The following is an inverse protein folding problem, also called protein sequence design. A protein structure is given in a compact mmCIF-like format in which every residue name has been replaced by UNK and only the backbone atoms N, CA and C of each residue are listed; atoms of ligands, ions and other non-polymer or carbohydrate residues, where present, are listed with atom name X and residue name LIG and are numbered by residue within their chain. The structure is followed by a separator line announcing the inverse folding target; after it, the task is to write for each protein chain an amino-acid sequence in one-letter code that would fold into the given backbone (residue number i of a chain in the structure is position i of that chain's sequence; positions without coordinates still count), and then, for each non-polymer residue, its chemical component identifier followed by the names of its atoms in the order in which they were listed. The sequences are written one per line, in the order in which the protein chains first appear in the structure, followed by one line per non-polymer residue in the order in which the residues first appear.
data_IF_514272071206
#
_entry.id   IF_514272071206
#
_cell.length_a   1.000
_cell.length_b   1.000
_cell.length_c   1.000
_cell.angle_alpha   90.00
_cell.angle_beta   90.00
_cell.angle_gamma   90.00
#
_symmetry.space_group_name_H-M   'P 1'
#
loop_
_entity.id
_entity.type
_entity.pdbx_description
1 polymer ?
#
# COMPACT_ATOMS: atom_id res chain seq x y z
N UNK A 1 16.42 16.67 5.67
CA UNK A 1 15.40 15.32 5.68
C UNK A 1 15.45 14.43 4.26
N UNK A 2 15.62 12.96 4.41
CA UNK A 2 16.04 12.39 3.37
C UNK A 2 14.32 12.05 3.17
N UNK A 3 14.14 11.77 1.40
CA UNK A 3 13.11 11.59 1.12
C UNK A 3 11.81 10.37 2.08
N UNK A 4 12.47 8.98 2.24
CA UNK A 4 11.88 8.27 3.18
C UNK A 4 11.00 8.90 4.80
N UNK A 5 12.10 9.59 5.37
CA UNK A 5 11.73 10.73 6.28
C UNK A 5 10.55 11.47 6.00
N UNK A 6 10.24 12.12 5.18
CA UNK A 6 9.50 13.08 4.84
C UNK A 6 8.11 12.55 3.99
N UNK A 7 8.35 11.11 3.53
CA UNK A 7 7.26 10.54 3.02
C UNK A 7 6.54 9.96 4.52
N UNK A 8 7.25 9.30 5.19
CA UNK A 8 7.18 8.75 6.60
C UNK A 8 6.57 9.87 7.62
N UNK A 9 6.40 11.26 7.33
CA UNK A 9 6.05 12.08 8.24
C UNK A 9 4.87 12.45 7.37
N UNK A 10 4.68 12.26 6.52
CA UNK A 10 2.95 12.79 5.87
C UNK A 10 2.11 11.52 5.76
N UNK A 11 2.70 10.57 5.57
CA UNK A 11 1.68 9.21 5.80
C UNK A 11 1.17 9.26 7.60
N UNK A 12 2.63 9.36 8.29
CA UNK A 12 1.80 9.44 10.03
C UNK A 12 0.95 10.00 9.92
N UNK A 13 1.25 11.43 9.37
CA UNK A 13 0.06 12.79 9.76
C UNK A 13 -1.36 12.21 8.90
N UNK A 14 -1.49 11.93 8.03
CA UNK A 14 -2.47 12.02 7.13
C UNK A 14 -3.07 10.54 6.81
N UNK A 15 -2.46 9.49 6.92
CA UNK A 15 -3.24 8.23 6.85
C UNK A 15 -2.89 7.33 8.26
N UNK A 16 -1.92 7.07 8.46
CA UNK A 16 -1.94 6.19 10.04
C UNK A 16 -3.06 6.61 11.07
N UNK A 17 -2.88 8.40 11.30
CA UNK A 17 -3.75 9.28 12.01
C UNK A 17 -5.02 8.29 12.08
N UNK A 18 -5.71 8.94 10.69
CA UNK A 18 -6.92 8.65 10.76
C UNK A 18 -7.22 7.60 10.57
N UNK A 19 -6.71 6.20 10.52
CA UNK A 19 -6.64 4.83 10.37
C UNK A 19 -6.71 4.41 11.89
N UNK A 20 -6.05 4.82 13.10
CA UNK A 20 -5.61 4.88 14.49
C UNK A 20 -7.29 5.50 14.63
N UNK A 21 -7.93 6.28 14.49
CA UNK A 21 -8.74 6.81 14.73
C UNK A 21 -10.26 5.99 14.04
N UNK A 22 -10.51 5.54 13.43
CA UNK A 22 -10.96 4.00 13.18
C UNK A 22 -10.98 2.76 13.70
N UNK A 23 -9.96 2.71 14.67
CA UNK A 23 -9.96 1.41 15.55
C UNK A 23 -8.65 0.74 14.99
N UNK A 24 -8.03 1.47 13.90
CA UNK A 24 -6.71 0.48 13.37
C UNK A 24 -5.76 0.50 14.68
N UNK A 25 -5.04 -0.85 14.70
CA UNK A 25 -3.71 -1.06 15.63
C UNK A 25 -2.71 -1.71 14.97
N UNK A 26 -1.27 -1.15 15.61
CA UNK A 26 -0.09 -2.05 14.77
C UNK A 26 1.30 -1.27 15.07
N UNK A 27 1.99 -2.41 14.25
CA UNK A 27 3.33 -1.08 13.89
C UNK A 27 3.46 -0.86 12.13
N UNK A 28 4.33 -0.06 11.49
CA UNK A 28 4.61 0.05 10.42
C UNK A 28 5.68 -1.47 10.14
N UNK A 29 5.39 -2.23 9.24
CA UNK A 29 4.51 -1.74 7.94
C UNK A 29 2.71 -2.36 8.11
N UNK A 30 2.64 -3.17 9.05
CA UNK A 30 1.34 -3.85 9.33
C UNK A 30 0.33 -3.39 10.26
N UNK A 31 -0.83 -3.25 9.94
CA UNK A 31 -1.70 -2.30 10.59
C UNK A 31 -3.26 -3.28 10.89
N UNK A 32 -3.93 -3.62 11.42
CA UNK A 32 -4.91 -4.17 11.61
C UNK A 32 -6.27 -3.72 12.77
N UNK A 33 -7.24 -4.08 11.87
CA UNK A 33 -8.76 -3.56 12.74
C UNK A 33 -9.73 -5.24 13.06
N UNK A 34 -9.96 -5.51 14.72
CA UNK A 34 -10.84 -6.35 14.91
C UNK A 34 -12.27 -5.85 14.92
N UNK A 35 -13.22 -6.53 14.02
CA UNK A 35 -14.43 -7.10 14.38
C UNK A 35 -14.92 -8.09 14.71
N UNK A 36 -16.36 -7.94 14.96
CA UNK A 36 -17.10 -9.13 15.32
C UNK A 36 -17.16 -10.01 14.41
N UNK A 37 -16.35 -11.17 14.25
CA UNK A 37 -16.31 -12.56 13.10
C UNK A 37 -15.11 -12.04 12.11
N UNK A 38 -14.55 -10.57 12.40
CA UNK A 38 -13.86 -10.61 11.40
C UNK A 38 -12.34 -9.70 11.96
N UNK A 39 -11.12 -10.00 11.00
CA UNK A 39 -10.25 -8.93 11.36
C UNK A 39 -9.63 -8.05 10.00
N UNK A 40 -10.32 -6.87 10.08
CA UNK A 40 -9.20 -6.44 8.90
C UNK A 40 -7.68 -6.08 8.53
N UNK A 41 -7.27 -6.01 7.89
CA UNK A 41 -5.41 -6.39 7.87
C UNK A 41 -5.40 -5.28 6.43
N UNK A 42 -4.31 -4.41 7.36
CA UNK A 42 -3.35 -3.50 6.14
C UNK A 42 -2.01 -3.75 6.35
N UNK A 43 -1.11 -3.65 4.60
CA UNK A 43 -0.22 -3.35 5.25
C UNK A 43 0.63 -2.55 3.60
N UNK A 44 1.73 -1.87 4.35
CA UNK A 44 2.48 -0.80 3.41
C UNK A 44 3.66 -1.58 2.99
N UNK A 45 3.49 -2.55 2.05
CA UNK A 45 5.11 -3.26 1.69
C UNK A 45 5.70 -2.02 0.92
N UNK A 46 6.56 -1.95 1.35
CA UNK A 46 8.22 -1.60 1.10
C UNK A 46 8.84 -2.62 0.20
N UNK A 47 9.29 -1.07 -1.11
CA UNK A 47 9.80 -2.16 -2.36
C UNK A 47 11.63 -2.55 -1.40
N UNK A 48 11.84 -3.66 -1.87
CA UNK A 48 12.77 -4.17 -1.42
C UNK A 48 13.91 -3.28 -1.03
N UNK A 49 14.14 -2.75 -2.85
CA UNK A 49 15.74 -1.94 -3.08
C UNK A 49 14.90 -0.16 -3.02
N UNK A 50 13.83 -0.08 -1.55
CA UNK A 50 13.92 1.18 -1.40
C UNK A 50 12.65 1.90 -2.33
N UNK A 51 12.73 2.94 -2.04
CA UNK A 51 11.92 4.31 -2.78
C UNK A 51 10.75 3.97 -3.49
N UNK A 52 10.02 3.09 -3.48
CA UNK A 52 8.22 3.21 -3.07
C UNK A 52 7.95 1.97 -2.48
N UNK A 53 6.25 2.30 -2.31
CA UNK A 53 5.78 0.72 -1.51
C UNK A 53 4.72 0.85 -2.19
N UNK A 54 3.99 -0.25 -2.32
CA UNK A 54 2.65 -0.82 -2.50
C UNK A 54 1.64 -0.83 -0.82
N UNK A 55 0.17 -0.66 -0.91
CA UNK A 55 -0.64 -0.61 0.15
C UNK A 55 -1.59 -2.16 -0.31
N UNK A 56 -1.55 -2.78 0.63
CA UNK A 56 -2.73 -3.91 0.17
C UNK A 56 -3.57 -4.04 1.49
N UNK A 57 -4.76 -4.44 1.32
CA UNK A 57 -5.80 -4.50 2.64
C UNK A 57 -6.53 -5.92 1.96
N UNK A 58 -7.06 -6.27 3.38
CA UNK A 58 -7.49 -7.79 3.03
C UNK A 58 -8.36 -8.29 4.38
N UNK A 59 -9.04 -8.89 4.91
CA UNK A 59 -9.86 -9.06 6.13
C UNK A 59 -9.55 -11.25 6.23
N UNK A 60 -9.43 -11.69 7.42
CA UNK A 60 -9.89 -12.99 8.09
C UNK A 60 -10.64 -12.89 8.51
N UNK A 61 -11.18 -14.74 8.85
CA UNK A 61 -12.68 -14.34 9.32
C UNK A 61 -12.21 -16.10 10.32
N UNK A 62 -12.06 -15.69 11.24
CA UNK A 62 -11.06 -16.82 12.31
C UNK A 62 -12.20 -17.48 12.34
N UNK A 63 -13.92 -17.53 12.68
CA UNK A 63 -14.46 -18.26 13.01
C UNK A 63 -15.54 -18.28 11.60
N UNK A 64 -15.67 -19.54 10.94
CA UNK A 64 -16.82 -20.00 9.78
C UNK A 64 -15.78 -20.40 8.46
N UNK A 65 -16.70 -21.07 7.39
CA UNK A 65 -16.24 -21.15 5.77
C UNK A 65 -15.31 -20.18 5.47
N UNK A 66 -14.04 -20.60 5.74
CA UNK A 66 -12.69 -19.31 5.17
C UNK A 66 -12.59 -19.62 3.78
N UNK A 67 -13.05 -18.84 3.22
CA UNK A 67 -12.62 -18.49 1.96
C UNK A 67 -11.58 -17.47 1.39
N UNK A 68 -11.43 -16.97 2.52
CA UNK A 68 -10.17 -16.01 2.19
C UNK A 68 -8.82 -15.96 3.08
N UNK A 69 -8.39 -17.35 3.40
CA UNK A 69 -7.41 -17.44 3.95
C UNK A 69 -6.40 -18.39 2.96
N UNK A 70 -5.27 -18.14 3.17
CA UNK A 70 -4.06 -19.13 2.38
C UNK A 70 -3.51 -20.17 3.18
N UNK A 71 -3.29 -19.99 4.50
CA UNK A 71 -2.35 -21.15 5.93
C UNK A 71 -2.87 -20.53 6.73
N UNK A 72 -2.86 -21.66 7.93
CA UNK A 72 -2.82 -21.14 9.36
C UNK A 72 -2.11 -21.90 10.09
N UNK A 73 -1.54 -22.68 9.57
CA UNK A 73 -1.11 -23.74 10.14
C UNK A 73 0.14 -23.16 11.05
N UNK A 74 0.09 -23.65 12.31
CA UNK A 74 1.41 -22.72 13.45
C UNK A 74 1.60 -21.23 13.46
N UNK A 75 0.21 -20.59 12.88
CA UNK A 75 0.34 -19.64 13.10
C UNK A 75 -0.96 -18.85 14.05
N UNK A 76 -1.08 -18.48 15.07
CA UNK A 76 -1.47 -17.60 15.87
C UNK A 76 -2.72 -16.34 14.89
N UNK A 77 -4.20 -16.05 15.38
CA UNK A 77 -4.68 -15.11 15.03
C UNK A 77 -3.91 -13.64 14.94
N UNK A 78 -3.26 -13.33 15.89
CA UNK A 78 -1.77 -12.33 16.31
C UNK A 78 -0.94 -11.92 15.17
N UNK A 79 -0.49 -13.24 14.69
CA UNK A 79 0.60 -13.42 13.30
C UNK A 79 0.30 -13.20 12.32
N UNK A 80 -1.46 -13.12 11.62
CA UNK A 80 -1.81 -12.88 10.52
C UNK A 80 -1.37 -11.46 10.10
N UNK A 81 -1.20 -11.65 8.83
CA UNK A 81 -0.93 -10.69 7.88
C UNK A 81 -1.58 -10.20 6.70
N UNK A 82 -1.95 -9.49 5.89
CA UNK A 82 -2.19 -9.25 4.54
C UNK A 82 -1.94 -10.80 3.52
N UNK A 83 -0.94 -11.30 3.79
CA UNK A 83 -0.08 -12.51 2.78
C UNK A 83 -0.67 -13.59 3.28
N UNK A 84 -1.80 -13.91 4.61
CA UNK A 84 -2.19 -14.80 4.71
C UNK A 84 -3.68 -15.01 4.80
N UNK A 85 -4.16 -14.34 3.05
CA UNK A 85 -5.27 -14.14 2.56
C UNK A 85 -5.34 -14.36 0.96
N UNK A 86 -6.27 -15.06 0.76
CA UNK A 86 -6.82 -15.31 -0.67
C UNK A 86 -6.89 -14.16 -1.85
N UNK A 87 -8.09 -13.37 -1.03
CA UNK A 87 -8.29 -11.92 -1.48
C UNK A 87 -8.01 -10.64 -1.00
N UNK A 88 -7.33 -9.80 -2.04
CA UNK A 88 -6.57 -8.65 -1.64
C UNK A 88 -7.06 -7.50 -2.15
N UNK A 89 -6.95 -6.61 -1.60
CA UNK A 89 -7.68 -5.25 -2.58
C UNK A 89 -6.07 -4.62 -2.54
N UNK A 90 -5.05 -3.82 -3.52
CA UNK A 90 -4.12 -3.50 -3.79
C UNK A 90 -4.83 -2.10 -4.76
N UNK A 91 -3.90 -1.02 -3.85
CA UNK A 91 -4.63 0.29 -3.71
C UNK A 91 -3.15 1.05 -4.90
N UNK A 92 -3.43 1.27 -5.84
CA UNK A 92 -2.64 1.28 -7.12
C UNK A 92 -2.10 2.76 -7.01
N UNK A 93 -0.82 2.73 -7.00
CA UNK A 93 -0.20 4.15 -7.29
C UNK A 93 -0.13 4.90 -8.45
N UNK A 94 0.15 6.48 -8.66
CA UNK A 94 0.00 6.77 -10.50
C UNK A 94 0.27 6.29 -11.79
N UNK A 95 1.73 4.99 -11.87
CA UNK A 95 2.66 4.61 -12.23
C UNK A 95 2.22 2.99 -12.37
N UNK A 96 2.37 2.28 -11.81
CA UNK A 96 2.79 1.12 -11.93
C UNK A 96 2.05 0.13 -10.83
N UNK A 97 1.23 0.59 -9.90
CA UNK A 97 0.64 0.43 -8.75
C UNK A 97 1.37 0.64 -7.52
N UNK A 98 2.75 1.36 -8.06
CA UNK A 98 3.81 1.69 -6.55
C UNK A 98 2.98 2.80 -6.09
N UNK A 99 3.98 3.64 -5.22
CA UNK A 99 3.77 5.07 -4.57
C UNK A 99 5.35 5.02 -4.60
N UNK A 100 5.94 5.99 -5.44
CA UNK A 100 7.07 6.26 -5.31
C UNK A 100 7.40 7.55 -4.75
N UNK A 101 8.43 7.29 -3.35
CA UNK A 101 8.48 8.28 -2.59
C UNK A 101 10.49 9.36 -3.43
N UNK A 102 10.83 8.92 -4.60
CA UNK A 102 11.68 9.37 -5.28
C UNK A 102 11.16 10.08 -6.70
N UNK A 103 11.97 10.79 -7.29
CA UNK A 103 12.55 11.25 -9.07
C UNK A 103 11.94 10.02 -9.43
N UNK A 104 10.96 10.39 -10.38
CA UNK A 104 10.58 9.36 -11.41
C UNK A 104 10.19 9.58 -13.06
N UNK A 105 11.05 9.30 -13.62
CA UNK A 105 11.53 9.34 -14.97
C UNK A 105 10.39 8.30 -15.73
N UNK A 106 10.12 8.76 -16.76
CA UNK A 106 9.10 7.96 -18.04
C UNK A 106 9.84 8.03 -19.41
N UNK A 107 9.70 6.96 -20.05
CA UNK A 107 9.90 6.90 -21.62
C UNK A 107 8.58 6.36 -22.10
N UNK A 108 7.81 6.43 -23.32
CA UNK A 108 6.91 5.93 -23.97
C UNK A 108 7.97 4.85 -24.86
N UNK A 109 7.26 3.77 -24.81
CA UNK A 109 7.57 2.85 -25.90
C UNK A 109 6.60 1.94 -26.58
N UNK A 110 6.65 2.70 -27.59
CA UNK A 110 5.36 2.06 -28.42
C UNK A 110 5.09 0.55 -28.58
N UNK A 111 4.30 0.56 -28.26
CA UNK A 111 3.26 -0.75 -27.78
C UNK A 111 3.09 -1.42 -27.06
N UNK A 112 4.76 -0.87 -26.44
CA UNK A 112 4.65 -1.52 -24.83
C UNK A 112 4.11 -0.85 -23.40
N UNK A 113 3.53 0.49 -23.70
CA UNK A 113 2.75 1.66 -22.83
C UNK A 113 4.36 2.79 -22.08
N UNK A 114 4.13 2.57 -20.95
CA UNK A 114 5.81 3.45 -20.23
C UNK A 114 6.60 2.49 -19.54
N UNK A 115 8.01 3.06 -19.85
CA UNK A 115 8.64 2.82 -19.05
C UNK A 115 9.28 3.37 -18.18
N UNK A 116 9.97 3.20 -16.96
CA UNK A 116 9.62 3.98 -15.68
C UNK A 116 11.08 3.75 -15.07
N UNK A 117 12.00 4.32 -14.69
CA UNK A 117 12.95 4.43 -13.91
C UNK A 117 13.00 5.33 -12.69
N UNK A 118 13.46 5.18 -11.32
CA UNK A 118 13.88 5.88 -10.38
C UNK A 118 14.97 6.19 -10.22
N UNK A 119 15.25 7.50 -9.50
CA UNK A 119 16.39 7.40 -9.44
C UNK A 119 16.57 7.82 -8.03
N UNK A 120 17.70 7.14 -7.12
CA UNK A 120 18.03 7.55 -5.62
C UNK A 120 18.45 8.27 -4.86
N UNK A 121 18.11 9.03 -4.42
CA UNK A 121 18.93 10.25 -3.81
C UNK A 121 20.77 9.78 -3.68
N UNK A 122 21.09 8.63 -3.40
CA UNK A 122 22.70 8.09 -3.19
C UNK A 122 23.28 8.65 -4.66
N UNK A 123 22.39 8.74 -6.14
CA UNK A 123 22.60 8.82 -7.39
C UNK A 123 22.57 9.61 -8.23
N UNK A 124 21.96 10.70 -7.44
CA UNK A 124 20.79 11.95 -7.65
C UNK A 124 21.72 12.41 -8.61
N UNK A 125 23.06 13.16 -7.91
CA UNK A 125 24.21 14.08 -9.13
C UNK A 125 24.64 13.12 -9.90
N UNK A 126 24.72 11.71 -9.85
CA UNK A 126 26.19 10.61 -10.82
C UNK A 126 25.08 10.63 -11.85
N UNK A 127 23.71 10.60 -11.55
CA UNK A 127 22.95 9.52 -12.76
C UNK A 127 22.51 10.77 -14.02
N UNK A 128 22.78 9.52 -14.66
CA UNK A 128 22.63 10.30 -16.12
C UNK A 128 21.29 9.78 -16.73
N UNK A 129 20.23 11.08 -17.03
CA UNK A 129 19.27 10.27 -17.92
C UNK A 129 19.19 10.40 -18.95
N UNK A 130 19.02 8.49 -19.18
CA UNK A 130 18.92 7.85 -20.26
C UNK A 130 18.55 8.73 -21.71
N UNK A 131 18.33 8.71 -22.72
CA UNK A 131 17.96 9.22 -23.96
C UNK A 131 16.08 9.19 -23.96
N UNK A 132 15.29 10.17 -23.98
CA UNK A 132 13.95 9.91 -24.01
C UNK A 132 13.46 9.33 -22.92
N UNK A 133 14.00 9.56 -22.02
CA UNK A 133 13.50 9.56 -20.56
C UNK A 133 12.83 11.19 -20.26
N UNK A 134 11.97 11.81 -19.52
CA UNK A 134 11.57 12.76 -18.57
C UNK A 134 10.94 12.61 -17.34
N UNK A 135 11.29 13.49 -16.68
CA UNK A 135 10.95 13.92 -15.36
C UNK A 135 9.29 13.67 -15.49
N UNK A 136 8.46 12.86 -14.76
CA UNK A 136 6.92 12.29 -14.74
C UNK A 136 6.30 12.79 -12.96
N UNK A 137 7.86 12.49 -12.26
CA UNK A 137 7.51 13.18 -10.72
C UNK A 137 8.27 13.30 -10.31
N UNK A 138 8.88 15.21 -9.54
CA UNK A 138 9.35 15.20 -8.48
C UNK A 138 9.16 15.27 -7.19
N UNK A 139 9.62 14.17 -5.99
CA UNK A 139 9.61 14.27 -5.07
C UNK A 139 9.85 15.21 -3.75
N UNK A 140 8.89 15.74 -3.22
CA UNK A 140 9.15 16.93 -2.89
C UNK A 140 7.79 16.98 -1.96
N UNK A 141 7.64 17.65 -0.53
CA UNK A 141 6.48 17.45 0.35
C UNK A 141 5.25 17.83 -0.47
N UNK A 142 4.52 18.18 -1.73
CA UNK A 142 3.61 18.27 -2.61
C UNK A 142 3.36 16.84 -2.75
N UNK A 143 4.56 16.16 -3.40
CA UNK A 143 4.41 14.98 -4.11
C UNK A 143 4.01 14.22 -3.02
N UNK A 144 4.50 14.05 -1.61
CA UNK A 144 3.91 13.45 -0.42
C UNK A 144 2.82 13.44 -0.26
N UNK A 145 2.22 14.66 -0.17
CA UNK A 145 0.92 14.82 0.40
C UNK A 145 -0.14 14.46 -0.50
N UNK A 146 0.04 14.44 -2.40
CA UNK A 146 -0.47 13.88 -3.17
C UNK A 146 -0.47 12.36 -3.18
N UNK A 147 0.22 11.43 -2.76
CA UNK A 147 0.43 10.18 -2.25
C UNK A 147 -0.66 9.65 -1.13
N UNK A 148 -0.39 10.42 -0.78
CA UNK A 148 -1.76 10.48 1.16
C UNK A 148 -2.93 10.61 0.76
N UNK A 149 -3.22 11.57 -0.20
CA UNK A 149 -4.42 12.04 -0.87
C UNK A 149 -5.26 10.68 -1.80
N UNK A 150 -4.02 10.32 -2.30
CA UNK A 150 -4.76 9.18 -3.47
C UNK A 150 -4.55 7.82 -2.15
N UNK A 151 -3.78 7.67 -1.41
CA UNK A 151 -3.99 6.54 -0.62
C UNK A 151 -5.62 6.34 0.01
N UNK A 152 -5.80 7.69 0.68
CA UNK A 152 -6.81 7.79 1.58
C UNK A 152 -8.17 8.20 0.83
N UNK A 153 -8.30 8.31 -1.07
CA UNK A 153 -9.36 8.00 -1.50
C UNK A 153 -9.30 6.77 -1.63
N UNK A 154 -8.52 5.83 -2.07
CA UNK A 154 -8.51 3.96 -2.56
C UNK A 154 -8.84 3.71 -1.35
N UNK A 155 -8.37 4.00 0.07
CA UNK A 155 -8.86 3.34 1.17
C UNK A 155 -10.45 3.02 1.23
N UNK A 156 -11.05 4.76 0.98
CA UNK A 156 -12.48 4.35 1.01
C UNK A 156 -13.18 3.34 0.45
N UNK A 157 -12.48 3.08 -0.86
CA UNK A 157 -13.01 2.08 -2.03
C UNK A 157 -12.63 0.38 -1.56
N UNK A 158 -11.46 0.58 -0.39
CA UNK A 158 -10.99 -0.78 -0.04
C UNK A 158 -11.55 -1.00 0.81
N UNK A 159 -12.25 -0.40 2.02
CA UNK A 159 -13.44 -0.22 2.94
C UNK A 159 -14.48 -1.03 2.61
N UNK A 160 -15.23 -0.21 1.63
CA UNK A 160 -16.32 -1.07 1.00
C UNK A 160 -16.15 -1.72 0.23
N UNK A 161 -15.41 -2.58 -0.11
CA UNK A 161 -14.42 -3.85 -0.51
C UNK A 161 -15.02 -4.85 0.37
N UNK A 162 -14.43 -4.80 1.88
CA UNK A 162 -14.14 -4.94 3.11
C UNK A 162 -15.73 -5.43 3.22
N UNK A 163 -16.34 -4.20 3.17
CA UNK A 163 -17.71 -4.48 3.73
C UNK A 163 -18.41 -5.69 3.33
N UNK A 164 -18.24 -5.60 1.43
CA UNK A 164 -19.01 -6.62 0.88
C UNK A 164 -18.24 -8.21 1.01
N UNK A 165 -16.53 -8.40 1.56
CA UNK A 165 -16.35 -9.63 1.86
C UNK A 165 -16.95 -9.71 2.95
N UNK A 166 -16.70 -8.93 3.73
CA UNK A 166 -17.42 -9.79 5.17
C UNK A 166 -18.89 -10.61 4.83
N UNK A 167 -19.63 -9.32 4.38
CA UNK A 167 -21.00 -9.79 3.92
C UNK A 167 -21.26 -11.27 3.13
N UNK A 168 -20.34 -11.60 2.57
CA UNK A 168 -20.14 -12.81 1.46
C UNK A 168 -19.78 -14.07 2.61
N UNK A 169 -18.95 -13.84 3.88
CA UNK A 169 -18.47 -14.87 4.37
C UNK A 169 -19.33 -15.04 5.62
N UNK A 170 -19.99 -14.11 6.33
CA UNK A 170 -20.57 -14.27 7.18
C UNK A 170 -21.39 -14.62 6.77
N UNK A 171 -22.70 -14.59 5.71
CA UNK A 171 -23.88 -14.37 5.73
C UNK A 171 -23.95 -16.35 5.33
N UNK A 172 -23.07 -17.04 4.88
CA UNK A 172 -22.54 -18.70 4.98
C UNK A 172 -22.69 -19.48 6.04
N UNK A 173 -23.11 -18.30 7.40
CA UNK A 173 -23.38 -19.04 8.73
C UNK A 173 -24.69 -19.48 9.01
#
# INVERSE_FOLDING_TARGET
MTNIQVMKMHLQAKVLGPLFDQGFVGKWPHFRREKPGCIELIVFQINKYGGSFCVGVSAVFPQGSNKNYVSWEGLSVDDLTVWNTNERYSLKGMYDGWFYYRDLYAKHIWGLGKDYIDVSEKNADTFSIPKGYKLVQKFDDRAAEQICDTINKQLIKAFNWLERLEEDNLSDQ
#
